data_IF_435213645735
#
_entry.id   IF_435213645735
#
_cell.length_a   1.000
_cell.length_b   1.000
_cell.length_c   1.000
_cell.angle_alpha   90.00
_cell.angle_beta   90.00
_cell.angle_gamma   90.00
#
_symmetry.space_group_name_H-M   'P 1'
#
loop_
_entity.id
_entity.type
_entity.pdbx_description
1 polymer ?
#
# COMPACT_ATOMS: atom_id res chain seq x y z
N UNK A 1 -18.03 11.93 18.49
CA UNK A 1 -17.17 11.08 17.36
C UNK A 1 -16.72 9.89 18.04
N UNK A 2 -16.95 9.31 18.93
CA UNK A 2 -16.97 7.71 18.79
C UNK A 2 -17.14 6.76 18.05
N UNK A 3 -17.90 6.94 17.45
CA UNK A 3 -18.86 5.99 16.37
C UNK A 3 -18.31 6.09 15.26
N UNK A 4 -18.14 7.38 14.66
CA UNK A 4 -17.22 7.21 13.46
C UNK A 4 -15.62 6.96 13.81
N UNK A 5 -14.99 7.22 14.63
CA UNK A 5 -13.74 6.76 14.99
C UNK A 5 -13.83 5.04 14.88
N UNK A 6 -14.52 4.48 15.70
CA UNK A 6 -14.93 2.96 15.50
C UNK A 6 -15.82 2.55 14.37
N UNK A 7 -16.16 3.16 13.31
CA UNK A 7 -16.68 2.48 12.37
C UNK A 7 -15.18 2.73 11.26
N UNK A 8 -14.41 3.58 11.06
CA UNK A 8 -13.17 3.56 10.55
C UNK A 8 -11.99 2.52 11.03
N UNK A 9 -12.21 2.20 12.70
CA UNK A 9 -11.38 1.07 12.52
C UNK A 9 -11.97 -0.35 12.38
N UNK A 10 -13.06 -0.47 12.00
CA UNK A 10 -13.29 -1.91 11.92
C UNK A 10 -13.49 -2.22 10.31
N UNK A 11 -13.67 -0.81 9.38
CA UNK A 11 -13.70 -0.96 8.05
C UNK A 11 -11.79 -0.96 7.66
N UNK A 12 -11.40 -0.78 8.64
CA UNK A 12 -9.34 -1.01 7.71
C UNK A 12 -9.22 -2.23 8.43
N UNK A 13 -10.12 -2.93 9.59
CA UNK A 13 -9.94 -4.69 9.87
C UNK A 13 -10.73 -5.33 8.98
N UNK A 14 -11.63 -4.68 7.91
CA UNK A 14 -12.05 -5.27 6.60
C UNK A 14 -11.00 -5.56 5.58
N UNK A 15 -10.42 -4.55 5.37
CA UNK A 15 -9.86 -4.63 4.43
C UNK A 15 -8.69 -5.81 4.25
N UNK A 16 -7.75 -5.07 5.53
CA UNK A 16 -6.96 -6.04 6.16
C UNK A 16 -7.46 -8.11 5.80
N UNK A 17 -8.64 -7.77 6.13
CA UNK A 17 -8.85 -9.71 6.24
C UNK A 17 -9.44 -9.92 5.01
N UNK A 18 -9.63 -8.58 4.14
CA UNK A 18 -9.73 -9.27 2.32
C UNK A 18 -7.89 -9.13 1.71
N UNK A 19 -7.34 -8.62 1.82
CA UNK A 19 -6.36 -8.69 1.58
C UNK A 19 -5.89 -9.84 2.23
N UNK A 20 -5.78 -10.34 3.49
CA UNK A 20 -5.28 -12.01 3.32
C UNK A 20 -6.15 -12.96 3.24
N UNK A 21 -7.35 -12.78 2.96
CA UNK A 21 -8.39 -13.41 1.94
C UNK A 21 -7.75 -14.41 0.23
N UNK A 22 -7.39 -12.72 -0.29
CA UNK A 22 -7.08 -12.43 -1.46
C UNK A 22 -5.68 -13.23 -1.27
N UNK A 23 -4.53 -12.95 -0.78
CA UNK A 23 -3.65 -13.41 -0.66
C UNK A 23 -3.64 -15.05 -0.01
N UNK A 24 -4.44 -15.81 0.57
CA UNK A 24 -4.59 -17.19 0.86
C UNK A 24 -5.24 -17.48 -0.99
N UNK A 25 -6.43 -17.12 -1.46
CA UNK A 25 -6.51 -17.60 -2.38
C UNK A 25 -5.42 -17.71 -3.73
N UNK A 26 -4.82 -16.51 -3.61
CA UNK A 26 -3.82 -16.80 -4.97
C UNK A 26 -2.75 -17.65 -4.59
N UNK A 27 -2.32 -17.98 -3.22
CA UNK A 27 -1.93 -18.69 -2.76
C UNK A 27 -2.02 -20.45 -3.15
N UNK A 28 -3.55 -20.72 -2.73
CA UNK A 28 -3.58 -21.93 -2.99
C UNK A 28 -3.81 -22.36 -4.39
N UNK A 29 -3.92 -20.88 -5.56
CA UNK A 29 -4.10 -21.05 -7.03
C UNK A 29 -3.01 -21.38 -7.04
N UNK A 30 -1.73 -20.85 -6.91
CA UNK A 30 -0.41 -21.67 -7.20
C UNK A 30 0.22 -23.06 -6.55
N UNK A 31 -0.58 -23.45 -5.99
CA UNK A 31 -0.28 -24.59 -4.98
C UNK A 31 -0.68 -26.09 -5.51
N UNK A 32 -2.01 -25.37 -6.07
CA UNK A 32 -3.10 -26.51 -6.85
C UNK A 32 -2.33 -26.43 -7.97
N UNK A 33 -1.82 -25.13 -8.84
CA UNK A 33 -1.40 -25.61 -10.22
C UNK A 33 -0.64 -27.07 -10.60
N UNK A 34 -1.47 -27.67 -10.86
CA UNK A 34 -1.29 -29.02 -11.87
C UNK A 34 -0.92 -28.72 -13.33
N UNK A 35 0.25 -28.29 -13.35
CA UNK A 35 0.88 -28.35 -14.51
C UNK A 35 2.59 -28.93 -14.28
N UNK A 36 2.96 -29.88 -15.26
CA UNK A 36 4.80 -30.19 -15.32
C UNK A 36 4.98 -28.95 -16.18
N UNK A 37 4.76 -27.77 -15.98
CA UNK A 37 5.38 -26.70 -16.66
C UNK A 37 6.22 -26.17 -16.05
N UNK A 38 7.86 -25.72 -16.50
CA UNK A 38 8.42 -24.99 -15.14
C UNK A 38 7.88 -23.69 -14.97
N UNK A 39 7.68 -23.25 -14.30
CA UNK A 39 7.53 -22.02 -13.10
C UNK A 39 8.41 -20.79 -14.22
N UNK A 40 7.89 -20.49 -15.26
CA UNK A 40 8.68 -19.15 -16.21
C UNK A 40 9.24 -17.92 -15.55
N UNK A 41 10.35 -17.13 -14.90
CA UNK A 41 10.71 -16.40 -14.28
C UNK A 41 9.85 -14.91 -14.12
N UNK A 42 9.35 -15.30 -15.44
CA UNK A 42 8.45 -14.04 -15.28
C UNK A 42 7.21 -13.74 -14.19
N UNK A 43 6.84 -15.30 -14.29
CA UNK A 43 5.13 -15.91 -13.62
C UNK A 43 5.34 -15.60 -11.78
N UNK A 44 6.89 -16.20 -11.80
CA UNK A 44 7.46 -16.01 -10.28
C UNK A 44 8.05 -14.87 -9.70
N UNK A 45 8.54 -14.14 -10.73
CA UNK A 45 8.23 -12.62 -10.82
C UNK A 45 6.89 -11.61 -10.13
N UNK A 46 5.76 -11.87 -11.29
CA UNK A 46 4.58 -10.94 -11.24
C UNK A 46 3.87 -11.55 -9.83
N UNK A 47 4.02 -13.26 -9.29
CA UNK A 47 3.53 -13.47 -8.03
C UNK A 47 3.93 -12.98 -6.82
N UNK A 48 5.35 -12.74 -6.80
CA UNK A 48 6.20 -11.97 -5.79
C UNK A 48 5.14 -10.74 -5.60
N UNK A 49 5.42 -10.16 -7.15
CA UNK A 49 5.13 -8.56 -6.56
C UNK A 49 3.96 -8.43 -5.99
N UNK A 50 3.28 -9.71 -6.82
CA UNK A 50 1.43 -9.28 -5.87
C UNK A 50 1.85 -9.89 -4.27
N UNK A 51 1.92 -10.98 -3.86
CA UNK A 51 2.60 -11.11 -2.54
C UNK A 51 3.10 -9.93 -1.79
N UNK A 52 4.27 -9.13 -2.25
CA UNK A 52 4.69 -8.25 -1.64
C UNK A 52 3.69 -6.73 -1.47
N UNK A 53 2.99 -6.83 -2.31
CA UNK A 53 1.76 -5.27 -2.77
C UNK A 53 0.96 -6.15 -1.54
N UNK A 54 0.32 -7.39 -1.28
CA UNK A 54 -0.73 -7.58 -0.36
C UNK A 54 -0.52 -7.41 1.10
N UNK A 55 1.17 -7.81 1.17
CA UNK A 55 1.53 -7.87 2.60
C UNK A 55 1.73 -6.16 3.10
N UNK A 56 2.35 -5.35 1.92
CA UNK A 56 2.39 -4.28 2.14
C UNK A 56 1.27 -3.40 2.14
N UNK A 57 -0.13 -3.75 2.05
CA UNK A 57 -1.33 -3.54 2.30
C UNK A 57 -1.48 -4.03 3.71
N UNK A 58 -1.88 -5.08 3.97
CA UNK A 58 -1.54 -5.55 5.80
C UNK A 58 -0.98 -4.16 6.25
N UNK A 59 0.10 -4.30 6.05
CA UNK A 59 1.64 -3.43 7.22
C UNK A 59 0.41 -2.08 6.93
N UNK A 60 0.28 -1.54 5.79
CA UNK A 60 -0.23 0.13 6.15
C UNK A 60 -1.28 0.44 6.53
N UNK A 61 -2.27 -0.85 6.67
CA UNK A 61 -3.87 -1.18 7.73
C UNK A 61 -3.51 -1.36 8.94
N UNK A 62 -2.45 -1.73 9.38
CA UNK A 62 -2.15 -2.07 10.53
C UNK A 62 -1.24 -0.61 11.30
N UNK A 63 -0.61 -0.10 10.53
CA UNK A 63 0.01 1.69 10.67
C UNK A 63 -1.71 2.28 11.31
N UNK A 64 -2.51 2.51 10.05
CA UNK A 64 -3.88 3.13 9.91
C UNK A 64 -4.65 3.15 11.20
N UNK A 65 -4.52 1.44 11.36
CA UNK A 65 -5.04 1.34 12.89
C UNK A 65 -4.64 2.05 14.11
N UNK A 66 -3.34 1.94 14.30
CA UNK A 66 -2.47 2.99 15.41
C UNK A 66 -3.01 4.47 15.01
N UNK A 67 -2.88 4.85 14.24
CA UNK A 67 -2.88 6.28 13.58
C UNK A 67 -4.65 6.77 14.43
N UNK A 68 -5.61 6.09 13.98
CA UNK A 68 -6.78 6.12 14.24
C UNK A 68 -7.31 6.13 16.06
N UNK A 69 -5.89 4.81 16.77
CA UNK A 69 -5.83 5.46 18.32
C UNK A 69 -5.39 6.64 18.60
N UNK A 70 -4.43 6.72 18.25
CA UNK A 70 -3.65 8.44 18.46
C UNK A 70 -4.79 9.63 18.37
N UNK A 71 -5.65 9.90 17.12
CA UNK A 71 -6.52 10.50 16.47
C UNK A 71 -7.54 10.45 17.74
N UNK A 72 -8.23 8.91 18.57
CA UNK A 72 -9.35 9.12 19.61
C UNK A 72 -8.74 9.22 20.72
N UNK A 73 -7.28 9.47 21.15
CA UNK A 73 -6.69 10.04 22.25
C UNK A 73 -6.31 11.62 22.40
N UNK A 74 -6.88 12.39 21.09
CA UNK A 74 -6.48 13.92 20.76
C UNK A 74 -5.03 14.41 20.59
N UNK A 75 -3.98 13.42 20.21
CA UNK A 75 -2.80 13.69 20.42
C UNK A 75 -2.74 13.54 18.54
N UNK A 76 -3.68 14.18 17.37
CA UNK A 76 -3.43 13.49 16.07
C UNK A 76 -1.86 14.61 15.32
N UNK A 77 -2.06 15.99 15.94
CA UNK A 77 -0.71 16.89 16.06
C UNK A 77 0.71 16.78 16.62
N UNK A 78 1.03 15.22 16.56
CA UNK A 78 2.15 14.95 17.48
C UNK A 78 3.33 14.31 16.08
N UNK A 79 4.67 14.34 17.14
CA UNK A 79 5.12 13.56 16.48
C UNK A 79 5.16 12.30 16.29
N UNK A 80 4.36 11.44 16.99
CA UNK A 80 4.70 10.29 16.99
C UNK A 80 3.50 9.89 16.19
N UNK A 81 2.29 10.82 15.89
CA UNK A 81 1.51 11.01 14.58
C UNK A 81 2.39 10.98 12.98
N UNK A 82 3.08 11.89 13.13
CA UNK A 82 4.17 12.28 11.98
C UNK A 82 5.38 11.16 11.56
N UNK A 83 5.93 9.71 12.77
CA UNK A 83 6.38 9.40 12.85
C UNK A 83 5.41 8.16 11.75
N UNK A 84 4.21 7.74 12.05
CA UNK A 84 3.49 6.56 11.54
C UNK A 84 3.95 7.16 10.38
N UNK A 85 2.62 8.33 10.05
CA UNK A 85 2.38 8.64 8.41
C UNK A 85 3.75 8.43 7.67
N UNK A 86 5.35 9.10 8.29
CA UNK A 86 6.45 8.74 7.68
C UNK A 86 7.06 7.03 7.34
N UNK A 87 6.39 5.89 8.42
CA UNK A 87 6.23 4.68 8.27
C UNK A 87 5.99 4.23 6.58
N UNK A 88 4.47 4.67 7.03
CA UNK A 88 3.61 4.63 5.56
C UNK A 88 4.27 5.05 4.45
N UNK A 89 5.03 6.43 4.24
CA UNK A 89 5.73 6.80 2.99
C UNK A 89 6.86 5.84 2.93
N UNK A 90 7.85 4.99 3.72
CA UNK A 90 8.39 3.67 3.56
C UNK A 90 8.04 2.86 2.68
N UNK A 91 7.01 2.37 3.53
CA UNK A 91 6.57 1.07 2.67
C UNK A 91 5.72 1.49 1.53
N UNK A 92 5.84 2.45 0.65
CA UNK A 92 4.62 3.15 -0.02
C UNK A 92 5.91 3.19 -1.38
N UNK A 93 6.85 3.83 -0.19
CA UNK A 93 8.39 3.92 -1.65
C UNK A 93 8.86 2.56 -2.02
N UNK A 94 8.68 1.13 -1.33
CA UNK A 94 9.07 0.00 -1.40
C UNK A 94 8.25 -0.47 -2.33
N UNK A 95 6.64 -0.34 -2.12
CA UNK A 95 5.85 -0.79 -2.92
C UNK A 95 5.89 -0.50 -4.60
N UNK A 96 6.58 1.34 -4.55
CA UNK A 96 6.39 1.45 -5.73
C UNK A 96 7.47 1.16 -6.88
N UNK A 97 8.17 1.02 -5.88
CA UNK A 97 9.80 0.06 -6.59
C UNK A 97 9.51 -1.54 -7.00
N UNK A 98 8.85 -1.73 -6.18
CA UNK A 98 8.26 -3.62 -6.53
C UNK A 98 7.61 -3.80 -7.90
N UNK A 99 6.38 -3.05 -7.67
CA UNK A 99 5.06 -2.65 -9.11
C UNK A 99 6.11 -2.63 -10.40
N UNK A 100 7.25 -2.40 -10.31
CA UNK A 100 8.47 -2.73 -11.99
C UNK A 100 8.51 -4.18 -12.03
N UNK A 101 8.50 -4.87 -11.28
CA UNK A 101 8.72 -6.55 -11.11
C UNK A 101 7.53 -7.44 -12.37
N UNK A 102 6.85 -6.19 -12.39
CA UNK A 102 5.31 -6.63 -13.28
C UNK A 102 5.15 -6.50 -14.74
N UNK A 103 6.18 -5.72 -15.30
CA UNK A 103 6.28 -5.70 -16.71
C UNK A 103 6.63 -6.33 -17.33
N UNK A 104 8.01 -7.51 -16.91
CA UNK A 104 8.09 -8.85 -17.50
C UNK A 104 7.01 -9.38 -18.18
N UNK A 105 6.51 -9.71 -17.05
CA UNK A 105 5.26 -10.58 -17.48
C UNK A 105 4.30 -9.82 -19.02
N UNK A 106 3.91 -8.72 -18.56
CA UNK A 106 3.22 -7.90 -19.41
C UNK A 106 3.39 -7.49 -20.88
N UNK A 107 4.86 -7.66 -20.70
CA UNK A 107 5.72 -7.79 -22.07
C UNK A 107 5.24 -8.82 -22.99
N UNK A 108 5.88 -9.91 -22.15
CA UNK A 108 5.28 -11.42 -22.59
C UNK A 108 4.60 -11.58 -23.32
N UNK A 109 2.87 -11.01 -22.33
CA UNK A 109 1.66 -10.97 -22.91
C UNK A 109 1.30 -10.10 -23.83
N UNK A 110 1.75 -9.15 -24.10
CA UNK A 110 1.69 -8.04 -25.04
C UNK A 110 2.27 -8.62 -26.18
N UNK A 111 3.36 -9.44 -26.37
CA UNK A 111 3.92 -10.00 -27.50
C UNK A 111 3.61 -10.83 -28.10
N UNK A 112 2.82 -12.10 -27.13
CA UNK A 112 2.36 -13.42 -27.12
C UNK A 112 0.82 -12.87 -28.26
N UNK A 113 -0.47 -12.02 -27.44
CA UNK A 113 -1.20 -12.16 -28.48
C UNK A 113 -0.96 -10.74 -29.30
N UNK A 114 0.02 -9.81 -29.86
CA UNK A 114 -0.15 -9.52 -30.63
C UNK A 114 -0.70 -7.98 -30.13
N UNK A 115 -0.66 -7.39 -28.89
CA UNK A 115 -1.79 -6.65 -27.96
C UNK A 115 -0.87 -5.30 -27.77
N UNK A 116 -0.49 -4.48 -27.99
CA UNK A 116 0.04 -3.27 -27.59
C UNK A 116 -0.58 -2.48 -26.09
N UNK A 117 -1.70 -2.68 -26.32
CA UNK A 117 -2.31 -2.14 -25.27
C UNK A 117 -1.87 -2.81 -23.59
N UNK A 118 -1.91 -4.11 -23.65
CA UNK A 118 -1.80 -4.54 -22.73
C UNK A 118 -0.40 -4.04 -21.88
N UNK A 119 1.06 -4.16 -22.84
CA UNK A 119 2.00 -3.26 -22.03
C UNK A 119 1.57 -2.10 -21.58
N UNK A 120 0.39 -0.82 -22.16
CA UNK A 120 0.50 0.43 -22.05
C UNK A 120 -0.86 0.32 -20.29
N UNK A 121 -1.73 -1.07 -19.93
CA UNK A 121 -1.89 -1.30 -19.05
C UNK A 121 -1.10 -1.89 -17.88
N UNK A 122 -0.08 -2.16 -18.44
CA UNK A 122 1.17 -2.81 -17.37
C UNK A 122 2.04 -1.45 -16.73
N UNK A 123 2.10 -0.64 -17.65
CA UNK A 123 2.81 0.57 -17.36
C UNK A 123 1.87 1.51 -16.88
N UNK A 124 0.08 1.46 -16.85
CA UNK A 124 -0.69 2.33 -15.89
C UNK A 124 -0.63 2.08 -14.48
N UNK A 125 -0.53 0.56 -14.34
CA UNK A 125 -0.25 0.05 -12.59
C UNK A 125 0.81 0.68 -11.86
N UNK A 126 2.07 0.23 -12.48
CA UNK A 126 2.75 1.11 -12.11
C UNK A 126 2.75 2.50 -11.48
N UNK A 127 1.99 3.61 -12.11
CA UNK A 127 2.05 4.41 -11.98
C UNK A 127 1.45 4.58 -10.44
N UNK A 128 0.16 3.82 -10.88
CA UNK A 128 -0.54 3.93 -9.41
C UNK A 128 0.03 4.03 -7.75
N UNK A 129 0.83 3.36 -7.23
CA UNK A 129 1.61 3.58 -6.17
C UNK A 129 2.35 4.83 -6.50
N UNK A 130 3.07 5.32 -7.23
CA UNK A 130 3.80 6.81 -7.44
C UNK A 130 2.71 8.13 -7.19
N UNK A 131 1.72 7.95 -7.68
CA UNK A 131 0.53 8.99 -7.64
C UNK A 131 0.02 9.28 -5.96
N UNK A 132 -0.20 7.63 -5.40
CA UNK A 132 -0.14 7.48 -3.66
C UNK A 132 1.05 7.88 -3.26
N UNK A 133 2.38 7.74 -3.17
CA UNK A 133 3.29 8.21 -2.43
C UNK A 133 3.54 9.85 -2.58
N UNK A 134 3.21 10.34 -4.33
CA UNK A 134 3.12 12.37 -3.92
C UNK A 134 1.71 12.54 -2.82
N UNK A 135 1.06 12.00 -3.14
CA UNK A 135 -0.06 12.42 -1.78
C UNK A 135 0.12 12.46 -0.58
N UNK A 136 0.93 11.04 -0.32
CA UNK A 136 1.48 10.60 1.18
C UNK A 136 2.38 11.95 1.01
N UNK A 137 3.64 12.49 0.31
CA UNK A 137 4.52 13.24 0.46
C UNK A 137 3.85 14.38 1.07
N UNK A 138 2.74 15.13 0.09
CA UNK A 138 1.82 16.07 0.43
C UNK A 138 1.05 16.08 1.88
N UNK A 139 0.71 15.03 2.52
CA UNK A 139 -0.28 15.07 3.55
C UNK A 139 1.16 15.06 4.76
N UNK A 140 2.51 14.76 4.41
CA UNK A 140 3.30 14.61 5.49
C UNK A 140 3.54 16.22 5.77
N UNK A 141 4.14 16.99 4.53
CA UNK A 141 4.30 18.33 4.85
C UNK A 141 3.32 18.93 5.50
N UNK A 142 1.73 18.71 5.24
CA UNK A 142 0.75 19.56 5.78
C UNK A 142 0.55 18.85 7.55
N UNK A 143 1.01 18.10 7.84
CA UNK A 143 0.94 17.43 9.21
C UNK A 143 2.39 17.82 9.95
N UNK A 144 3.15 18.02 9.39
CA UNK A 144 4.97 19.07 9.64
C UNK A 144 4.29 20.29 10.63
N UNK A 145 3.54 21.09 9.18
CA UNK A 145 3.13 22.32 9.24
C UNK A 145 1.95 22.60 10.20
N UNK A 146 1.32 21.89 10.61
CA UNK A 146 0.09 21.61 11.81
C UNK A 146 0.65 21.55 12.89
N UNK A 147 1.66 20.22 12.90
CA UNK A 147 2.55 20.27 14.09
C UNK A 147 3.26 21.71 14.53
N UNK A 148 3.94 22.23 13.95
CA UNK A 148 5.02 23.40 13.98
C UNK A 148 4.35 24.57 14.76
N UNK A 149 3.07 24.39 14.11
CA UNK A 149 1.74 25.21 14.59
C UNK A 149 1.53 25.38 15.92
N UNK A 150 0.96 23.98 16.35
CA UNK A 150 0.03 24.03 17.70
C UNK A 150 1.85 24.01 18.85
N UNK A 151 3.11 23.73 17.87
CA UNK A 151 3.84 23.85 19.03
C UNK A 151 4.57 25.43 19.59
N UNK A 152 3.87 26.00 18.54
CA UNK A 152 3.99 27.66 18.46
C UNK A 152 3.37 28.44 19.87
N UNK A 153 2.30 27.95 19.36
CA UNK A 153 1.16 27.78 19.99
C UNK A 153 1.30 27.75 21.58
N UNK A 154 1.42 26.84 22.44
CA UNK A 154 1.83 26.33 23.14
C UNK A 154 3.12 26.72 24.20
N UNK A 155 4.02 27.46 22.98
CA UNK A 155 5.35 28.19 23.61
C UNK A 155 4.62 29.81 23.49
N UNK A 156 3.66 29.84 23.45
CA UNK A 156 3.44 31.99 23.98
C UNK A 156 2.16 32.16 24.71
N UNK A 157 2.28 31.17 25.36
CA UNK A 157 1.12 30.71 26.28
C UNK A 157 1.80 31.68 27.91
#
# INVERSE_FOLDING_TARGET
MKNHSRFLKTTTIGICVVFGLFGLLLGTQLLTKESNAPLDWQTTLLSLVIFTTLLSGIIIGGIIFKLLTIISKDQTFSDHSHRLVSYIRKVMIFLSLSTFGILPKFYQMADADDAPGLMLLGLALVFLPFAGLVLMNVLIKILEEAIRLKKNDELTV
#
